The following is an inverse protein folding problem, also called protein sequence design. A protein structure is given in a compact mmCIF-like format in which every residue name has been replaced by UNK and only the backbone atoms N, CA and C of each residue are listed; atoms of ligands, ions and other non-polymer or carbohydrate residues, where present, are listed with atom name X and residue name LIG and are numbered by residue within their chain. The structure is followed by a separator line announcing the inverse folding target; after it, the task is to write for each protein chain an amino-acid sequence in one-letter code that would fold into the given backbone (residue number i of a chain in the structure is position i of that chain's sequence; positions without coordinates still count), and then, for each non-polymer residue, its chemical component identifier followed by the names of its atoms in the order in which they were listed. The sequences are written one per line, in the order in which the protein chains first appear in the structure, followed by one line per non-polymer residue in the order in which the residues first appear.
data_IF_723871899790
#
_entry.id   IF_723871899790
#
_cell.length_a   1.000
_cell.length_b   1.000
_cell.length_c   1.000
_cell.angle_alpha   90.00
_cell.angle_beta   90.00
_cell.angle_gamma   90.00
#
_symmetry.space_group_name_H-M   'P 1'
#
loop_
_entity.id
_entity.type
_entity.pdbx_description
1 polymer ?
#
# COMPACT_ATOMS: atom_id res chain seq x y z
N UNK A 1 4.98 46.69 2.59
CA UNK A 1 4.11 46.83 2.86
C UNK A 1 3.12 45.46 2.50
N UNK A 2 2.77 44.19 3.96
CA UNK A 2 1.40 44.19 4.65
C UNK A 2 0.49 43.61 3.14
N UNK A 3 0.08 42.30 3.49
CA UNK A 3 -0.46 41.85 4.77
C UNK A 3 -0.75 40.39 3.59
N UNK A 4 -0.38 39.02 4.06
CA UNK A 4 -1.58 38.18 4.27
C UNK A 4 -1.25 36.85 3.68
N UNK A 5 -0.76 35.55 3.65
CA UNK A 5 -0.97 34.45 3.80
C UNK A 5 -0.56 33.84 4.63
N UNK A 6 -0.98 33.18 5.56
CA UNK A 6 -0.10 32.63 6.98
C UNK A 6 -0.36 31.24 6.83
N UNK A 7 0.61 30.09 7.33
CA UNK A 7 0.40 28.92 8.57
C UNK A 7 -0.26 28.42 7.86
N UNK A 8 0.26 26.96 7.55
CA UNK A 8 0.38 25.51 7.07
C UNK A 8 1.39 24.87 7.66
N UNK A 9 2.38 25.59 8.63
CA UNK A 9 3.42 24.74 9.23
C UNK A 9 2.76 23.86 10.55
N UNK A 10 1.56 22.18 10.43
CA UNK A 10 1.58 21.73 11.49
C UNK A 10 2.91 21.57 11.93
N UNK A 11 3.64 22.19 12.72
CA UNK A 11 4.33 21.22 14.02
C UNK A 11 3.69 20.55 14.28
N UNK A 12 3.48 18.90 14.29
CA UNK A 12 2.94 18.22 15.01
C UNK A 12 4.17 18.14 16.28
N UNK A 13 4.41 18.45 17.31
CA UNK A 13 5.33 18.25 18.43
C UNK A 13 4.63 17.09 19.10
N UNK A 14 4.93 16.00 18.38
CA UNK A 14 4.81 14.44 19.17
C UNK A 14 5.98 14.53 19.54
N UNK A 15 5.75 14.93 21.07
CA UNK A 15 6.79 14.97 21.96
C UNK A 15 7.70 13.22 21.53
N UNK A 16 8.89 13.55 20.65
CA UNK A 16 9.91 12.78 21.12
C UNK A 16 10.21 12.99 22.35
N UNK A 17 9.67 12.51 23.08
CA UNK A 17 10.34 10.93 23.70
C UNK A 17 11.73 9.99 23.80
N UNK A 18 12.52 10.65 22.82
CA UNK A 18 13.41 10.18 22.65
C UNK A 18 14.03 9.48 24.27
N UNK A 19 14.42 8.22 24.45
CA UNK A 19 14.26 7.66 25.84
C UNK A 19 15.97 8.50 26.10
N UNK A 20 15.71 8.98 27.68
CA UNK A 20 16.44 8.38 28.56
C UNK A 20 16.23 6.79 28.84
N UNK A 21 17.77 6.21 28.71
CA UNK A 21 17.76 4.51 29.03
C UNK A 21 16.81 3.97 29.38
N UNK A 22 16.78 2.32 28.98
CA UNK A 22 15.90 1.16 29.75
C UNK A 22 16.29 1.37 31.50
N UNK A 23 15.58 1.94 31.69
CA UNK A 23 15.79 2.12 33.24
C UNK A 23 14.32 2.25 33.82
N UNK A 24 14.18 0.94 34.90
CA UNK A 24 12.81 0.94 35.30
C UNK A 24 11.74 0.61 35.01
N UNK A 25 11.10 -0.74 34.83
CA UNK A 25 9.91 -0.63 34.03
C UNK A 25 8.48 0.06 34.03
N UNK A 26 7.83 0.91 32.80
CA UNK A 26 6.58 1.17 32.79
C UNK A 26 5.69 1.36 34.47
N UNK A 27 5.21 2.48 34.83
CA UNK A 27 4.54 1.86 35.71
C UNK A 27 2.51 1.74 35.26
N UNK A 28 2.15 0.46 36.01
CA UNK A 28 0.75 0.17 35.34
C UNK A 28 -0.06 1.18 35.30
N UNK A 29 -0.75 0.83 34.73
CA UNK A 29 -2.24 1.77 33.62
C UNK A 29 -2.12 2.55 32.41
N UNK A 30 -1.89 1.73 31.35
CA UNK A 30 -1.82 1.71 29.90
C UNK A 30 -0.83 2.36 29.25
N UNK A 31 -0.37 1.73 28.65
CA UNK A 31 1.07 1.92 27.60
C UNK A 31 0.86 2.08 26.01
N UNK A 32 1.69 2.68 25.61
CA UNK A 32 1.62 3.24 24.17
C UNK A 32 2.91 3.25 23.67
N UNK A 33 3.04 2.44 22.32
CA UNK A 33 4.52 2.66 21.75
C UNK A 33 4.11 2.51 19.98
N UNK A 34 4.92 3.22 19.53
CA UNK A 34 5.29 3.25 18.31
C UNK A 34 5.43 1.56 17.66
N UNK A 35 4.73 1.07 16.71
CA UNK A 35 4.70 -0.25 16.57
C UNK A 35 5.92 -1.36 16.40
N UNK A 36 6.32 -0.58 15.52
CA UNK A 36 8.09 -1.14 15.31
C UNK A 36 8.59 -1.20 16.55
N UNK A 37 8.76 -0.62 17.65
CA UNK A 37 9.31 -0.52 19.05
C UNK A 37 9.05 -2.04 19.66
N UNK A 38 7.71 -2.12 19.51
CA UNK A 38 7.45 -4.04 19.88
C UNK A 38 7.52 -5.33 18.78
N UNK A 39 6.93 -4.77 17.77
CA UNK A 39 7.25 -6.05 16.77
C UNK A 39 8.48 -5.93 15.80
N UNK A 40 9.20 -5.29 16.01
CA UNK A 40 10.70 -4.90 15.10
C UNK A 40 9.72 -4.13 14.16
N UNK A 41 10.70 -4.03 12.55
CA UNK A 41 10.08 -2.98 11.76
C UNK A 41 9.59 -4.07 10.44
N UNK A 42 8.51 -3.41 10.27
CA UNK A 42 7.58 -4.37 9.72
C UNK A 42 7.99 -5.11 8.32
N UNK A 43 7.34 -6.05 7.82
CA UNK A 43 7.36 -7.11 6.73
C UNK A 43 6.61 -7.48 5.89
N UNK A 44 7.34 -7.19 4.75
CA UNK A 44 5.79 -7.64 3.41
C UNK A 44 5.52 -8.81 3.27
N UNK A 45 5.02 -9.29 2.38
CA UNK A 45 4.14 -11.03 2.16
C UNK A 45 4.90 -12.05 2.18
N UNK A 46 6.52 -11.27 1.16
CA UNK A 46 7.32 -12.31 0.81
C UNK A 46 8.07 -12.49 2.06
N UNK A 47 8.25 -11.94 3.31
CA UNK A 47 8.95 -12.18 4.59
C UNK A 47 10.42 -11.08 4.71
N UNK A 48 10.44 -10.77 3.43
CA UNK A 48 11.40 -9.07 3.29
C UNK A 48 11.32 -8.13 4.66
N UNK A 49 11.97 -8.26 5.42
CA UNK A 49 11.59 -6.73 6.30
C UNK A 49 12.09 -5.68 5.79
N UNK A 50 11.49 -4.24 5.84
CA UNK A 50 11.86 -3.02 5.79
C UNK A 50 11.87 -1.85 6.76
N UNK A 51 11.88 -0.84 6.69
CA UNK A 51 12.14 -0.14 7.93
C UNK A 51 10.91 0.77 7.70
N UNK A 52 10.74 0.90 9.54
CA UNK A 52 9.01 1.48 9.25
C UNK A 52 8.50 2.72 8.56
N UNK A 53 10.25 3.58 8.19
CA UNK A 53 9.71 4.44 7.23
C UNK A 53 10.02 4.58 5.32
N UNK A 54 10.22 3.17 5.36
CA UNK A 54 10.20 3.17 4.21
C UNK A 54 8.86 3.38 3.28
N UNK A 55 9.05 3.74 1.79
CA UNK A 55 7.57 3.75 0.95
C UNK A 55 7.26 2.26 0.93
N UNK A 56 5.96 2.00 0.87
CA UNK A 56 5.78 0.45 0.39
C UNK A 56 4.39 0.56 -0.62
N UNK A 57 4.18 0.14 -1.37
CA UNK A 57 3.79 -0.08 -2.77
C UNK A 57 2.06 -0.34 -2.07
N UNK A 58 0.73 0.47 -3.05
CA UNK A 58 -0.56 0.06 -2.45
C UNK A 58 -0.73 -0.91 -2.84
N UNK A 59 -2.32 -1.11 -2.53
CA UNK A 59 -2.76 -3.32 -2.61
C UNK A 59 -1.62 -4.18 -2.19
N UNK A 60 -0.78 -3.85 -0.95
CA UNK A 60 -0.04 -4.96 -0.30
C UNK A 60 -0.22 -5.29 1.21
N UNK A 61 -0.19 -6.18 1.50
CA UNK A 61 -0.26 -6.23 3.31
C UNK A 61 1.06 -6.03 3.76
N UNK A 62 0.83 -5.31 5.09
CA UNK A 62 1.83 -5.20 5.61
C UNK A 62 1.65 -6.18 6.63
N UNK A 63 2.71 -6.67 7.31
CA UNK A 63 2.85 -7.78 8.75
C UNK A 63 3.84 -7.06 9.77
N UNK A 64 3.14 -6.74 11.27
CA UNK A 64 3.81 -6.87 12.25
C UNK A 64 4.14 -7.57 12.83
N UNK A 65 5.24 -8.78 13.16
CA UNK A 65 5.61 -9.78 14.03
C UNK A 65 5.52 -9.38 15.04
N UNK A 66 4.17 -10.38 16.08
CA UNK A 66 4.13 -10.19 17.48
C UNK A 66 5.16 -10.74 18.19
N UNK A 67 5.53 -10.30 19.53
CA UNK A 67 6.85 -11.36 19.99
C UNK A 67 5.68 -12.25 20.86
N UNK A 68 6.45 -13.22 21.12
CA UNK A 68 6.32 -14.98 21.98
C UNK A 68 5.38 -14.44 22.53
N UNK A 69 5.58 -13.98 23.66
CA UNK A 69 4.42 -13.45 24.69
C UNK A 69 2.99 -13.04 24.42
N UNK A 70 3.25 -12.11 23.39
CA UNK A 70 2.11 -10.96 22.79
C UNK A 70 1.04 -12.34 22.09
N UNK A 71 1.92 -13.10 21.24
CA UNK A 71 1.69 -14.07 20.35
C UNK A 71 0.54 -14.79 21.06
N UNK A 72 1.69 -15.38 22.34
CA UNK A 72 0.71 -16.50 22.70
C UNK A 72 -0.31 -15.59 23.72
N UNK A 73 -0.29 -14.46 24.17
CA UNK A 73 -1.93 -13.52 25.00
C UNK A 73 -2.67 -13.74 23.87
N UNK A 74 -2.39 -13.30 22.19
CA UNK A 74 -3.40 -13.31 21.26
C UNK A 74 -4.06 -14.27 20.59
N UNK A 75 -3.46 -15.13 21.14
CA UNK A 75 -4.37 -16.92 20.80
C UNK A 75 -5.20 -16.97 21.17
N UNK A 76 -5.96 -16.55 22.04
CA UNK A 76 -7.12 -16.75 23.12
C UNK A 76 -8.25 -15.26 22.96
N UNK A 77 -9.28 -14.89 22.39
CA UNK A 77 -10.00 -13.96 22.51
C UNK A 77 -10.48 -13.87 23.70
N UNK A 78 -10.56 -14.38 25.02
CA UNK A 78 -10.94 -14.24 26.04
C UNK A 78 -9.90 -13.71 27.20
N UNK A 79 -8.29 -13.55 26.27
CA UNK A 79 -7.45 -12.63 27.03
C UNK A 79 -7.33 -11.63 27.06
N UNK A 80 -7.96 -10.92 25.71
CA UNK A 80 -7.77 -9.36 25.42
C UNK A 80 -9.40 -9.14 24.69
N UNK A 81 -9.31 -8.01 24.02
CA UNK A 81 -10.31 -6.95 23.04
C UNK A 81 -9.53 -6.18 22.30
N UNK A 82 -9.32 -6.53 20.57
CA UNK A 82 -8.65 -5.74 20.00
C UNK A 82 -9.54 -4.66 19.33
N UNK A 83 -9.02 -3.33 19.27
CA UNK A 83 -9.71 -2.61 18.45
C UNK A 83 -8.88 -1.73 17.71
N UNK A 84 -9.21 -0.92 16.41
CA UNK A 84 -8.52 -0.78 15.37
C UNK A 84 -9.23 0.73 15.05
N UNK A 85 -8.08 1.18 15.08
CA UNK A 85 -8.76 3.36 14.49
C UNK A 85 -7.60 3.38 13.57
N UNK A 86 -8.28 3.82 12.06
CA UNK A 86 -7.55 4.40 11.07
C UNK A 86 -7.65 5.68 10.96
N UNK A 87 -6.67 6.38 11.06
CA UNK A 87 -6.55 8.01 11.56
C UNK A 87 -6.43 8.70 10.44
N UNK A 88 -4.89 8.77 10.16
CA UNK A 88 -4.72 9.91 9.00
C UNK A 88 -5.01 8.80 7.63
N UNK A 89 -5.58 9.09 6.47
CA UNK A 89 -5.73 8.63 5.09
C UNK A 89 -6.45 6.89 5.05
N UNK A 90 -7.15 7.11 6.38
CA UNK A 90 -7.61 5.41 6.53
C UNK A 90 -8.91 4.90 5.63
N UNK A 91 -8.65 5.24 5.05
CA UNK A 91 -9.60 5.10 3.66
C UNK A 91 -8.42 3.89 2.59
N UNK A 92 -6.84 4.10 2.80
CA UNK A 92 -6.34 3.56 2.06
C UNK A 92 -5.70 2.17 2.98
N UNK A 93 -6.59 1.78 3.87
CA UNK A 93 -6.70 0.78 4.94
C UNK A 93 -7.76 -0.38 4.34
N UNK A 94 -7.57 -1.33 3.87
CA UNK A 94 -8.97 -2.05 3.66
C UNK A 94 -9.13 -2.83 5.31
N UNK A 95 -7.86 -3.49 5.49
CA UNK A 95 -7.64 -4.18 7.14
C UNK A 95 -7.20 -3.95 7.90
N UNK A 96 -7.26 -4.00 9.45
CA UNK A 96 -6.23 -4.17 10.09
C UNK A 96 -6.75 -5.49 10.92
N UNK A 97 -5.90 -6.63 10.88
CA UNK A 97 -6.62 -7.97 11.89
C UNK A 97 -4.77 -8.84 12.40
N UNK A 98 -5.37 -9.55 13.49
CA UNK A 98 -4.59 -10.99 13.79
C UNK A 98 -4.79 -11.79 12.86
N UNK A 99 -3.61 -12.14 12.59
CA UNK A 99 -3.26 -13.58 11.17
C UNK A 99 -2.28 -14.26 11.61
N UNK A 100 -2.32 -16.15 11.90
CA UNK A 100 -1.21 -16.17 11.57
C UNK A 100 -0.79 -17.03 10.45
N UNK A 101 0.43 -16.54 10.16
CA UNK A 101 0.84 -17.03 8.44
C UNK A 101 2.55 -17.81 8.24
N UNK A 102 2.86 -18.43 7.27
CA UNK A 102 3.96 -18.58 6.92
C UNK A 102 4.40 -17.42 5.80
N UNK A 103 5.60 -16.53 6.18
CA UNK A 103 5.99 -15.00 5.11
C UNK A 103 6.90 -16.19 4.56
N UNK A 104 6.28 -17.16 3.67
CA UNK A 104 7.69 -17.47 2.90
C UNK A 104 7.17 -17.04 1.34
N UNK A 105 8.03 -16.28 0.56
CA UNK A 105 7.95 -15.42 -0.62
C UNK A 105 8.75 -16.14 -1.62
N UNK A 106 9.23 -15.76 -2.56
CA UNK A 106 10.26 -16.27 -3.64
C UNK A 106 11.70 -16.79 -3.23
N UNK A 107 11.96 -15.78 -2.49
CA UNK A 107 13.73 -15.55 -1.76
C UNK A 107 13.76 -16.69 -1.50
N UNK A 108 13.09 -17.62 -0.52
CA UNK A 108 13.62 -18.59 0.65
C UNK A 108 12.67 -17.60 2.04
N UNK A 109 13.77 -18.30 3.12
CA UNK A 109 13.26 -17.76 4.51
C UNK A 109 14.07 -16.97 4.79
N UNK A 110 13.33 -15.61 5.35
CA UNK A 110 14.10 -14.46 6.10
C UNK A 110 14.09 -14.53 6.95
N UNK A 111 15.25 -14.47 8.22
CA UNK A 111 14.96 -13.80 10.15
C UNK A 111 14.44 -12.49 9.64
N UNK A 112 13.59 -12.46 10.94
CA UNK A 112 13.06 -11.13 11.29
C UNK A 112 13.35 -10.87 12.51
N UNK A 113 14.08 -9.69 13.31
CA UNK A 113 14.18 -9.10 14.40
C UNK A 113 13.18 -8.38 15.02
N UNK A 114 13.14 -9.21 16.46
CA UNK A 114 12.34 -8.26 17.41
C UNK A 114 12.81 -8.30 18.36
N UNK A 115 12.18 -6.81 19.36
CA UNK A 115 12.58 -5.77 18.74
C UNK A 115 13.53 -5.58 17.36
N UNK A 116 13.43 -4.28 16.71
CA UNK A 116 14.35 -4.12 16.17
C UNK A 116 15.70 -3.55 16.42
N UNK A 117 16.26 -4.69 16.87
CA UNK A 117 17.94 -4.61 16.93
C UNK A 117 18.69 -5.43 16.16
N UNK A 118 19.25 -4.70 15.80
CA UNK A 118 20.13 -5.69 14.34
C UNK A 118 21.57 -5.95 15.23
N UNK A 119 21.72 -7.16 15.13
CA UNK A 119 22.81 -8.09 15.88
C UNK A 119 22.59 -8.04 17.33
N UNK A 120 21.52 -8.23 18.05
CA UNK A 120 21.67 -8.16 19.47
C UNK A 120 22.61 -9.38 20.16
N UNK A 121 23.91 -8.63 21.12
CA UNK A 121 24.86 -9.20 21.68
C UNK A 121 24.26 -9.89 22.91
N UNK A 122 23.26 -10.19 23.18
CA UNK A 122 22.51 -10.98 24.25
C UNK A 122 21.35 -11.60 23.85
N UNK A 123 21.32 -12.89 24.59
CA UNK A 123 20.23 -14.09 24.31
C UNK A 123 18.69 -13.27 24.55
N UNK A 124 18.94 -12.40 24.44
CA UNK A 124 17.67 -11.32 25.02
C UNK A 124 16.51 -11.17 24.20
N UNK A 125 16.72 -10.72 22.75
CA UNK A 125 15.74 -10.87 21.43
C UNK A 125 15.57 -11.74 20.16
N UNK A 126 14.04 -11.28 19.77
CA UNK A 126 13.94 -13.02 19.08
C UNK A 126 14.48 -12.66 17.73
N UNK A 127 15.01 -13.51 17.12
CA UNK A 127 15.43 -13.47 15.72
C UNK A 127 14.41 -14.96 15.00
N UNK A 128 13.80 -14.52 14.66
CA UNK A 128 12.60 -15.94 14.03
C UNK A 128 12.42 -15.91 12.35
N UNK A 129 12.54 -17.12 11.85
CA UNK A 129 12.53 -17.55 10.87
C UNK A 129 11.42 -17.25 10.03
N UNK A 130 10.77 -16.39 8.86
CA UNK A 130 9.39 -16.60 7.74
C UNK A 130 8.91 -17.75 7.81
N UNK A 131 9.45 -18.76 7.77
CA UNK A 131 8.92 -20.06 6.87
C UNK A 131 8.43 -20.84 8.53
N UNK A 132 8.52 -20.04 9.58
CA UNK A 132 7.49 -20.62 10.14
C UNK A 132 5.98 -19.70 10.72
N UNK A 133 5.60 -20.98 11.02
CA UNK A 133 4.08 -19.94 11.11
C UNK A 133 4.30 -18.74 12.54
N UNK A 134 3.68 -17.76 12.37
CA UNK A 134 3.47 -17.16 13.56
C UNK A 134 2.16 -15.65 13.34
N UNK A 135 2.05 -15.28 14.74
CA UNK A 135 1.23 -14.28 15.13
C UNK A 135 1.89 -12.91 14.35
N UNK A 136 1.01 -12.43 13.58
CA UNK A 136 0.91 -11.10 12.78
C UNK A 136 -0.15 -10.06 13.09
N UNK A 137 0.05 -8.70 13.35
CA UNK A 137 -0.95 -8.02 12.87
C UNK A 137 -0.83 -7.68 11.61
N UNK A 138 -1.77 -7.77 10.59
CA UNK A 138 -1.93 -7.66 9.67
C UNK A 138 -2.40 -6.36 9.04
N UNK A 139 -1.85 -5.51 8.36
CA UNK A 139 -2.01 -4.27 7.62
C UNK A 139 -2.63 -4.15 6.28
N UNK A 140 -3.62 -4.33 5.94
CA UNK A 140 -4.19 -4.47 4.08
C UNK A 140 -4.07 -3.24 3.42
N UNK A 141 -3.50 -2.89 2.62
CA UNK A 141 -3.33 -1.20 2.21
C UNK A 141 -4.31 -2.06 0.73
N UNK A 142 -5.58 -0.20 0.20
CA UNK A 142 -6.05 -0.50 -0.35
C UNK A 142 -4.63 -0.15 -1.82
N UNK A 143 -5.34 -0.22 -3.18
CA UNK A 143 -4.96 0.33 -3.90
C UNK A 143 -5.62 2.18 -4.46
N UNK A 144 -4.21 2.51 -4.69
CA UNK A 144 -4.41 4.40 -4.73
C UNK A 144 -4.03 5.13 -6.79
N UNK A 145 -4.92 5.61 -6.68
CA UNK A 145 -4.94 6.41 -8.15
C UNK A 145 -4.31 7.64 -7.66
N UNK A 146 -4.01 8.25 -6.37
CA UNK A 146 -2.81 9.33 -6.52
C UNK A 146 -1.56 8.68 -6.48
N UNK A 147 -0.84 10.14 -7.45
CA UNK A 147 0.19 10.30 -8.07
C UNK A 147 1.08 10.08 -6.56
N UNK A 148 1.00 11.07 -5.50
CA UNK A 148 1.78 11.55 -4.28
C UNK A 148 1.80 10.39 -3.68
N UNK A 149 3.14 10.14 -2.71
CA UNK A 149 3.33 9.51 -1.39
C UNK A 149 2.45 10.26 -0.74
N UNK A 150 1.47 9.03 0.32
CA UNK A 150 0.58 9.58 1.36
C UNK A 150 1.54 9.03 2.61
N UNK A 151 1.19 9.91 3.62
CA UNK A 151 1.60 9.17 4.86
C UNK A 151 -0.27 8.27 5.54
N UNK A 152 -0.19 7.53 5.73
CA UNK A 152 -1.20 6.31 6.23
C UNK A 152 -0.55 6.19 7.96
N UNK A 153 -1.97 6.58 8.42
CA UNK A 153 -1.41 5.96 9.27
C UNK A 153 -2.72 5.61 10.52
N UNK A 154 -2.40 4.62 11.47
CA UNK A 154 -3.33 3.35 12.76
C UNK A 154 -3.16 3.21 13.76
N UNK A 155 -4.39 2.87 14.50
CA UNK A 155 -3.72 2.68 15.82
C UNK A 155 -4.44 0.99 16.38
N UNK A 156 -3.18 0.37 17.00
CA UNK A 156 -4.23 -1.10 17.07
C UNK A 156 -4.02 -1.10 18.72
N UNK A 157 -5.01 -1.22 19.44
CA UNK A 157 -5.15 -1.28 21.09
C UNK A 157 -5.72 -2.53 21.40
N UNK A 158 -4.97 -3.03 22.24
CA UNK A 158 -5.05 -4.43 23.11
C UNK A 158 -5.61 -4.05 24.47
N UNK A 159 -6.84 -4.39 24.71
CA UNK A 159 -7.33 -4.25 25.92
C UNK A 159 -6.87 -5.30 26.56
N UNK A 160 -6.50 -5.54 28.12
CA UNK A 160 -6.56 -6.80 28.88
C UNK A 160 -7.70 -7.39 29.52
N UNK A 161 -8.27 -8.33 29.36
CA UNK A 161 -9.40 -8.93 29.95
C UNK A 161 -9.03 -9.37 31.13
N UNK A 162 -7.97 -9.69 31.42
CA UNK A 162 -7.35 -10.34 32.83
C UNK A 162 -5.99 -9.85 32.79
N UNK A 163 -5.13 -9.94 34.10
CA UNK A 163 -3.69 -9.32 34.27
C UNK A 163 -3.24 -10.35 32.96
N UNK A 164 -1.99 -9.87 32.59
CA UNK A 164 -1.14 -10.00 32.03
C UNK A 164 0.28 -9.37 32.25
N UNK A 165 1.72 -10.28 32.08
CA UNK A 165 2.94 -9.19 31.45
C UNK A 165 3.51 -9.81 30.38
N UNK A 166 3.63 -9.11 29.20
CA UNK A 166 4.01 -9.00 28.17
C UNK A 166 5.98 -8.92 28.10
N UNK A 167 6.66 -9.50 27.66
CA UNK A 167 7.73 -9.56 27.82
C UNK A 167 8.40 -9.91 26.22
N UNK A 168 9.84 -9.49 25.61
CA UNK A 168 10.92 -10.27 25.12
C UNK A 168 11.60 -11.12 25.35
N UNK A 169 12.07 -12.12 24.61
CA UNK A 169 12.82 -13.62 25.36
C UNK A 169 12.08 -14.84 24.83
N UNK A 170 13.18 -15.74 24.92
CA UNK A 170 13.38 -17.03 24.48
C UNK A 170 12.63 -17.75 26.30
N UNK A 171 11.37 -18.12 25.87
CA UNK A 171 10.85 -19.55 27.19
C UNK A 171 12.16 -20.41 27.17
N UNK A 172 12.14 -21.31 28.08
CA UNK A 172 12.70 -22.21 28.55
C UNK A 172 11.73 -23.19 27.86
N UNK A 173 12.43 -24.33 27.31
CA UNK A 173 11.41 -24.95 26.81
C UNK A 173 11.45 -26.50 27.74
N UNK A 174 12.27 -26.57 28.65
CA UNK A 174 12.03 -27.79 29.65
C UNK A 174 10.90 -27.50 30.65
N UNK A 175 10.64 -26.71 30.85
CA UNK A 175 9.89 -26.12 32.56
C UNK A 175 8.44 -24.56 31.86
N UNK A 176 8.61 -24.41 30.98
CA UNK A 176 7.28 -23.51 30.55
C UNK A 176 7.69 -22.09 31.32
N UNK A 177 8.78 -21.92 32.39
CA UNK A 177 9.69 -20.69 33.16
C UNK A 177 10.32 -19.48 32.25
N UNK A 178 10.51 -18.83 32.59
CA UNK A 178 11.18 -17.38 32.08
C UNK A 178 12.14 -17.93 32.95
N UNK A 179 13.83 -17.55 31.94
CA UNK A 179 15.20 -17.64 32.45
C UNK A 179 15.36 -16.39 33.55
N UNK A 180 15.35 -16.94 34.88
CA UNK A 180 15.90 -15.95 36.42
C UNK A 180 17.05 -15.48 36.36
N UNK A 181 17.30 -14.41 36.12
CA UNK A 181 18.47 -14.06 36.84
C UNK A 181 18.45 -13.49 38.64
N UNK A 182 19.86 -13.94 39.26
CA UNK A 182 19.74 -13.72 40.34
C UNK A 182 20.72 -12.76 40.75
N UNK A 183 20.08 -11.70 41.30
CA UNK A 183 20.86 -10.42 41.56
C UNK A 183 20.70 -10.06 43.06
N UNK A 184 21.52 -10.11 43.63
CA UNK A 184 21.81 -9.58 45.45
C UNK A 184 21.58 -8.13 45.12
N UNK A 185 20.83 -7.59 45.61
CA UNK A 185 20.41 -5.71 45.94
C UNK A 185 21.28 -5.35 47.01
N UNK A 186 21.61 -4.02 47.03
CA UNK A 186 22.70 -3.48 48.28
C UNK A 186 22.06 -3.98 49.64
N UNK A 187 21.26 -4.47 50.04
CA UNK A 187 20.83 -4.84 51.10
C UNK A 187 20.90 -6.33 51.82
N UNK A 188 21.70 -7.13 50.58
CA UNK A 188 22.07 -8.50 50.77
C UNK A 188 20.83 -9.66 50.60
N UNK A 189 19.80 -8.93 49.53
CA UNK A 189 17.86 -9.47 49.62
C UNK A 189 18.20 -10.33 47.87
N UNK A 190 18.55 -11.80 48.00
CA UNK A 190 18.49 -12.00 46.52
C UNK A 190 17.42 -11.87 45.79
N UNK A 191 17.42 -10.86 44.86
CA UNK A 191 16.24 -10.83 44.03
C UNK A 191 16.31 -11.42 42.77
N UNK A 192 15.31 -12.00 42.52
CA UNK A 192 15.30 -12.74 40.91
C UNK A 192 14.87 -11.97 40.00
N UNK A 193 15.53 -11.09 38.81
CA UNK A 193 15.04 -10.87 37.81
C UNK A 193 15.23 -11.55 36.95
N UNK A 194 13.68 -10.95 36.03
CA UNK A 194 13.70 -12.37 35.23
C UNK A 194 14.40 -11.02 33.61
N UNK A 195 15.31 -12.70 33.17
CA UNK A 195 16.43 -12.20 31.74
C UNK A 195 15.34 -11.83 30.57
N UNK A 196 14.20 -10.69 30.98
CA UNK A 196 13.38 -10.22 29.84
C UNK A 196 13.24 -8.61 29.60
N UNK A 197 13.16 -7.61 28.66
CA UNK A 197 12.53 -6.85 28.83
C UNK A 197 11.08 -7.07 28.54
N UNK A 198 10.16 -6.38 29.69
CA UNK A 198 9.02 -6.34 29.90
C UNK A 198 8.74 -5.09 29.20
N UNK A 199 7.65 -5.15 28.46
CA UNK A 199 6.96 -4.04 27.71
C UNK A 199 5.71 -3.86 28.07
N UNK A 200 5.12 -4.60 28.72
CA UNK A 200 3.65 -4.22 29.00
C UNK A 200 3.35 -5.30 30.50
N UNK A 201 3.03 -4.81 31.77
CA UNK A 201 2.56 -5.28 32.63
C UNK A 201 1.16 -4.67 33.28
N UNK A 202 -0.02 -5.35 32.56
CA UNK A 202 -1.47 -5.23 32.70
C UNK A 202 -1.95 -5.69 33.32
N UNK A 203 -2.98 -4.65 34.05
CA UNK A 203 -4.06 -5.17 34.98
C UNK A 203 -5.62 -5.40 34.30
N UNK A 204 -6.57 -6.00 34.75
CA UNK A 204 -7.90 -6.11 34.01
C UNK A 204 -8.33 -4.71 33.60
N UNK A 205 -8.50 -4.46 32.00
CA UNK A 205 -9.29 -2.71 31.71
C UNK A 205 -7.78 -2.53 30.81
N UNK A 206 -6.24 -2.47 31.35
CA UNK A 206 -5.20 -1.72 30.81
C UNK A 206 -5.23 -1.94 29.37
N UNK A 207 -4.54 -0.93 28.62
CA UNK A 207 -4.29 -1.02 27.59
C UNK A 207 -3.02 -0.87 27.00
N UNK A 208 -2.80 -1.71 26.11
CA UNK A 208 -1.40 -1.72 25.57
C UNK A 208 -1.88 -1.51 23.79
N UNK A 209 -1.36 -0.10 22.98
CA UNK A 209 -1.48 0.72 22.05
C UNK A 209 -0.52 0.83 21.23
N UNK A 210 -0.27 0.38 20.17
CA UNK A 210 0.62 0.30 18.88
C UNK A 210 0.06 1.42 18.13
N UNK A 211 0.70 2.23 17.48
CA UNK A 211 0.84 3.22 16.62
C UNK A 211 1.63 2.80 15.43
N UNK A 212 1.00 2.78 14.33
CA UNK A 212 1.37 2.24 13.11
C UNK A 212 1.63 3.39 11.93
N UNK A 213 3.02 4.08 11.57
CA UNK A 213 2.57 5.06 9.89
C UNK A 213 3.48 4.00 9.30
N UNK A 214 2.74 3.98 7.72
CA UNK A 214 3.44 3.88 6.25
C UNK A 214 3.46 5.06 5.27
N UNK A 215 4.08 5.07 4.99
CA UNK A 215 4.30 6.05 3.64
C UNK A 215 3.66 5.05 2.25
N UNK A 216 2.89 5.69 1.81
CA UNK A 216 2.21 4.68 0.39
C UNK A 216 2.46 5.65 -0.72
N UNK A 217 3.15 4.82 -1.97
CA UNK A 217 2.92 5.64 -3.01
C UNK A 217 3.08 4.76 -4.63
N UNK A 218 2.68 4.50 -5.31
CA UNK A 218 2.55 4.09 -6.73
C UNK A 218 4.36 3.88 -6.99
N UNK A 219 5.23 3.18 -7.61
CA UNK A 219 6.38 3.19 -8.25
C UNK A 219 6.35 4.15 -9.32
N UNK A 220 6.79 4.64 -9.57
CA UNK A 220 7.44 5.91 -10.10
C UNK A 220 8.55 6.29 -11.36
N UNK A 221 8.01 6.86 -12.34
CA UNK A 221 9.19 6.56 -13.19
C UNK A 221 9.26 8.20 -13.75
N UNK A 222 10.08 8.76 -14.57
CA UNK A 222 10.58 10.14 -15.46
C UNK A 222 10.74 10.19 -16.38
N UNK A 223 10.00 11.23 -17.52
CA UNK A 223 10.04 11.34 -18.58
C UNK A 223 9.09 10.76 -19.30
N UNK A 224 9.93 9.53 -20.58
CA UNK A 224 9.34 8.59 -20.89
C UNK A 224 9.12 6.95 -19.83
N UNK A 225 8.07 6.49 -20.39
CA UNK A 225 8.02 5.54 -19.74
C UNK A 225 7.20 3.81 -20.53
N UNK A 226 7.38 2.59 -19.86
CA UNK A 226 6.29 1.62 -20.33
C UNK A 226 5.88 1.39 -19.37
N UNK A 227 4.51 1.14 -19.27
CA UNK A 227 3.33 0.55 -18.50
C UNK A 227 2.88 -0.52 -18.77
N UNK A 228 2.68 -1.57 -17.71
CA UNK A 228 2.27 -3.38 -18.19
C UNK A 228 0.51 -2.79 -17.76
N UNK A 229 0.42 -3.56 -18.99
CA UNK A 229 -1.60 -3.15 -18.73
C UNK A 229 -2.32 -4.37 -18.20
N UNK A 230 -3.12 -4.38 -16.92
CA UNK A 230 -3.45 -4.61 -16.22
C UNK A 230 -2.62 -4.83 -14.23
N UNK A 231 -1.78 -4.00 -14.62
CA UNK A 231 -0.65 -3.73 -13.44
C UNK A 231 -1.78 -2.54 -12.46
N UNK A 232 -1.01 -2.18 -11.40
CA UNK A 232 -1.29 -1.36 -10.61
C UNK A 232 -0.80 0.34 -11.31
N UNK A 233 0.44 0.00 -12.07
CA UNK A 233 0.60 1.11 -12.72
C UNK A 233 1.50 2.02 -11.70
N UNK A 234 1.94 3.21 -12.73
CA UNK A 234 2.82 3.69 -12.64
C UNK A 234 2.96 5.65 -12.33
N UNK A 235 3.09 6.30 -11.52
CA UNK A 235 3.27 7.41 -11.40
C UNK A 235 4.41 7.86 -12.59
N UNK A 236 3.54 8.68 -13.42
CA UNK A 236 4.20 9.25 -14.34
C UNK A 236 4.75 10.41 -14.03
N UNK A 237 6.32 11.04 -13.97
CA UNK A 237 6.67 12.53 -13.52
C UNK A 237 7.48 13.10 -14.86
N UNK A 238 6.05 13.60 -15.61
CA UNK A 238 6.96 14.61 -16.68
C UNK A 238 8.13 15.24 -16.96
N UNK A 239 8.46 14.57 -17.78
CA UNK A 239 9.91 15.55 -18.15
C UNK A 239 9.38 16.76 -18.51
N UNK A 240 10.08 18.26 -17.91
CA UNK A 240 9.18 19.59 -18.10
C UNK A 240 9.72 20.54 -19.96
N UNK A 241 8.93 20.96 -20.17
CA UNK A 241 9.39 21.54 -21.67
C UNK A 241 9.95 20.73 -22.54
N UNK A 242 9.63 19.14 -22.53
CA UNK A 242 10.14 18.08 -23.56
C UNK A 242 8.85 17.37 -23.87
N UNK A 243 9.42 16.42 -25.35
CA UNK A 243 8.13 15.71 -25.33
C UNK A 243 8.46 14.29 -24.55
N UNK A 244 7.15 13.90 -24.33
CA UNK A 244 7.47 12.77 -23.11
C UNK A 244 6.34 11.14 -24.10
N UNK A 245 6.86 10.24 -23.66
CA UNK A 245 5.74 9.39 -24.49
C UNK A 245 5.60 7.78 -23.19
N UNK A 246 4.19 7.77 -22.94
CA UNK A 246 3.85 6.48 -22.34
C UNK A 246 3.08 5.50 -22.86
N UNK A 247 4.21 4.22 -22.83
CA UNK A 247 3.94 3.09 -23.89
C UNK A 247 3.10 2.39 -22.55
N UNK A 248 1.66 1.90 -23.35
CA UNK A 248 1.14 0.79 -22.31
C UNK A 248 1.24 -0.95 -23.10
N UNK A 249 1.69 -1.73 -22.47
CA UNK A 249 1.84 -2.54 -22.95
C UNK A 249 2.03 -4.05 -22.08
N UNK A 250 1.56 -5.16 -22.89
CA UNK A 250 0.33 -6.32 -22.71
C UNK A 250 1.52 -7.00 -23.53
N UNK A 251 0.87 -7.99 -24.24
CA UNK A 251 1.52 -8.86 -25.32
C UNK A 251 2.27 -7.90 -26.13
N UNK A 252 1.46 -7.08 -26.88
CA UNK A 252 2.37 -6.38 -27.59
C UNK A 252 1.24 -5.00 -26.90
N UNK A 253 2.55 -3.86 -27.88
CA UNK A 253 1.47 -2.20 -27.34
C UNK A 253 0.14 -2.46 -27.63
N UNK A 254 -0.24 -1.41 -26.66
CA UNK A 254 -1.74 -1.56 -26.75
C UNK A 254 -2.43 -0.12 -26.94
N UNK A 255 -1.79 1.11 -26.55
CA UNK A 255 -1.97 2.44 -26.61
C UNK A 255 -0.57 3.05 -26.26
N UNK A 256 -0.14 4.44 -26.90
CA UNK A 256 0.47 5.84 -26.94
C UNK A 256 0.30 6.89 -26.46
N UNK A 257 0.52 7.21 -25.03
CA UNK A 257 0.38 8.79 -25.23
C UNK A 257 1.88 9.51 -25.54
N UNK A 258 1.26 10.36 -25.93
CA UNK A 258 2.74 11.27 -26.47
C UNK A 258 2.42 12.68 -26.07
N UNK A 259 2.83 13.51 -25.56
CA UNK A 259 2.79 15.09 -25.44
C UNK A 259 3.68 15.50 -24.74
N UNK A 260 4.11 17.04 -25.46
CA UNK A 260 5.13 18.46 -24.88
C UNK A 260 4.49 18.90 -23.67
N UNK A 261 5.11 18.46 -22.06
CA UNK A 261 4.59 18.75 -21.30
C UNK A 261 5.50 20.74 -21.20
N UNK A 262 4.95 20.81 -20.18
CA UNK A 262 4.51 22.37 -19.67
C UNK A 262 6.09 22.35 -18.86
N UNK A 263 6.29 23.63 -18.06
CA UNK A 263 7.50 24.02 -17.39
C UNK A 263 7.20 23.82 -15.99
N UNK A 264 6.08 23.25 -16.01
CA UNK A 264 5.80 22.44 -14.24
C UNK A 264 4.53 21.64 -14.43
N UNK A 265 4.90 20.34 -14.73
CA UNK A 265 4.01 19.44 -14.99
C UNK A 265 3.76 18.57 -13.85
N UNK A 266 2.37 18.39 -13.44
CA UNK A 266 2.14 17.27 -12.30
C UNK A 266 2.59 16.03 -12.41
N UNK A 267 2.50 15.46 -11.85
CA UNK A 267 2.65 13.84 -11.65
C UNK A 267 0.97 13.59 -12.07
N UNK A 268 0.96 12.35 -12.71
CA UNK A 268 0.08 10.94 -12.63
C UNK A 268 0.16 9.81 -12.93
N UNK A 269 -1.24 9.52 -12.40
CA UNK A 269 -1.24 8.03 -12.47
C UNK A 269 -1.08 7.13 -13.79
N UNK A 270 -0.18 6.32 -14.60
CA UNK A 270 -0.20 6.38 -16.23
C UNK A 270 -0.50 4.62 -15.39
N UNK A 271 -1.94 3.96 -15.60
CA UNK A 271 -2.44 2.54 -15.79
C UNK A 271 -3.45 2.32 -16.81
N UNK A 272 -3.15 1.24 -17.34
CA UNK A 272 -4.35 0.92 -18.17
C UNK A 272 -4.99 -0.67 -17.74
N UNK A 273 -6.21 -1.09 -17.80
CA UNK A 273 -6.86 -2.28 -17.95
C UNK A 273 -8.09 -2.44 -18.92
N UNK A 274 -7.70 -3.62 -19.76
CA UNK A 274 -8.57 -4.02 -20.63
C UNK A 274 -9.81 -4.72 -19.98
N UNK A 275 -9.69 -5.06 -18.42
CA UNK A 275 -10.96 -5.36 -17.95
C UNK A 275 -12.30 -4.77 -18.15
N UNK A 276 -13.66 -5.10 -17.95
CA UNK A 276 -14.35 -4.53 -18.31
C UNK A 276 -15.13 -4.26 -16.76
N UNK A 277 -15.18 -3.09 -16.72
CA UNK A 277 -15.31 -2.80 -15.55
C UNK A 277 -16.64 -2.91 -14.51
N UNK A 278 -17.48 -3.30 -15.16
CA UNK A 278 -19.08 -3.60 -14.50
C UNK A 278 -19.47 -4.14 -16.00
N UNK A 279 -20.69 -5.12 -15.48
CA UNK A 279 -21.71 -6.07 -15.73
C UNK A 279 -22.32 -5.75 -16.79
N UNK A 280 -22.74 -4.23 -16.60
CA UNK A 280 -23.55 -3.05 -16.67
C UNK A 280 -23.20 -2.35 -17.96
N UNK A 281 -21.78 -1.89 -18.23
CA UNK A 281 -21.35 -1.85 -19.28
C UNK A 281 -20.84 -2.80 -20.31
N UNK A 282 -20.30 -4.36 -19.83
CA UNK A 282 -20.25 -5.44 -20.91
C UNK A 282 -21.62 -5.63 -21.29
N UNK A 283 -22.62 -5.77 -20.69
CA UNK A 283 -23.77 -5.84 -21.37
C UNK A 283 -24.56 -5.08 -22.94
N UNK A 284 -23.63 -3.78 -22.77
CA UNK A 284 -24.29 -2.98 -23.61
C UNK A 284 -23.50 -3.70 -24.97
N UNK A 285 -22.28 -4.28 -25.10
CA UNK A 285 -21.54 -4.55 -26.21
C UNK A 285 -21.58 -6.18 -25.76
N UNK A 286 -22.38 -7.09 -25.64
CA UNK A 286 -22.36 -8.49 -25.63
C UNK A 286 -23.02 -9.02 -26.77
N UNK A 287 -22.86 -8.65 -28.13
CA UNK A 287 -23.34 -8.52 -29.18
C UNK A 287 -22.41 -8.52 -30.20
N UNK A 288 -21.08 -7.70 -29.96
CA UNK A 288 -20.15 -7.11 -30.60
C UNK A 288 -18.51 -7.40 -30.04
N UNK A 289 -17.71 -7.90 -31.15
CA UNK A 289 -16.29 -8.11 -30.59
C UNK A 289 -15.57 -7.11 -29.81
N UNK A 290 -16.49 -5.79 -29.06
CA UNK A 290 -15.98 -4.64 -28.62
C UNK A 290 -14.53 -4.76 -27.62
N UNK A 291 -13.57 -4.07 -27.94
CA UNK A 291 -12.31 -4.31 -26.69
C UNK A 291 -12.66 -3.02 -26.12
N UNK A 292 -11.82 -2.97 -25.11
CA UNK A 292 -11.88 -2.41 -23.73
C UNK A 292 -10.52 -1.45 -23.23
N UNK A 293 -10.53 0.11 -23.19
CA UNK A 293 -9.24 0.29 -23.02
C UNK A 293 -9.21 1.13 -21.73
N UNK A 294 -9.46 0.76 -20.68
CA UNK A 294 -9.89 1.43 -19.53
C UNK A 294 -8.50 2.32 -18.49
N UNK A 295 -8.53 3.56 -18.71
CA UNK A 295 -7.50 4.38 -18.10
C UNK A 295 -7.56 4.49 -17.09
N UNK A 296 -6.46 4.90 -15.85
CA UNK A 296 -6.83 5.55 -14.76
C UNK A 296 -7.16 7.05 -14.90
N UNK A 297 -7.84 7.55 -14.84
CA UNK A 297 -8.22 9.16 -15.11
C UNK A 297 -7.25 9.91 -14.01
N UNK A 298 -6.99 11.06 -15.13
CA UNK A 298 -5.71 11.71 -15.25
C UNK A 298 -6.01 12.89 -16.16
N UNK A 299 -5.33 14.03 -15.69
CA UNK A 299 -5.25 15.46 -16.41
C UNK A 299 -3.41 15.55 -16.97
N UNK A 300 -3.49 16.15 -18.45
CA UNK A 300 -2.50 16.03 -18.99
C UNK A 300 -1.46 17.66 -19.08
N UNK A 301 -1.07 17.73 -18.42
CA UNK A 301 -0.30 19.21 -18.13
C UNK A 301 0.52 18.75 -19.63
N UNK A 302 0.63 19.30 -20.57
CA UNK A 302 0.88 20.07 -22.08
C UNK A 302 0.40 20.85 -22.32
N UNK A 303 1.51 21.82 -23.03
CA UNK A 303 1.81 23.06 -23.83
C UNK A 303 0.51 22.92 -25.10
N UNK A 304 0.29 21.56 -25.40
CA UNK A 304 -0.52 21.36 -26.81
C UNK A 304 -1.78 20.07 -25.90
N UNK A 305 -2.54 19.78 -26.90
CA UNK A 305 -2.97 18.84 -26.42
C UNK A 305 -2.37 17.36 -26.76
N UNK A 306 -2.51 16.25 -26.06
CA UNK A 306 -1.76 14.89 -26.08
C UNK A 306 -2.54 14.32 -27.12
N UNK A 307 -1.49 13.64 -28.20
CA UNK A 307 -1.65 12.77 -28.73
C UNK A 307 -1.86 11.23 -28.34
N UNK A 308 -3.15 10.76 -27.96
CA UNK A 308 -3.26 9.27 -27.58
C UNK A 308 -2.97 8.30 -28.80
N UNK A 309 -2.74 7.25 -28.95
CA UNK A 309 -2.85 6.74 -30.00
C UNK A 309 -3.43 5.43 -29.10
N UNK A 310 -4.46 4.66 -29.83
CA UNK A 310 -4.90 3.24 -29.36
C UNK A 310 -4.82 2.38 -30.48
N UNK A 311 -3.66 1.59 -30.32
CA UNK A 311 -3.69 0.71 -31.10
C UNK A 311 -4.89 -0.56 -31.76
N UNK A 312 -5.18 -0.70 -33.12
CA UNK A 312 -6.34 -1.23 -33.48
C UNK A 312 -6.26 -2.68 -32.85
N UNK A 313 -7.43 -3.25 -32.31
CA UNK A 313 -7.40 -4.61 -31.83
C UNK A 313 -8.04 -5.39 -32.83
N UNK A 314 -8.90 -5.38 -33.76
CA UNK A 314 -9.25 -5.99 -34.72
C UNK A 314 -7.96 -6.54 -35.99
N UNK A 315 -8.26 -7.82 -36.30
CA UNK A 315 -7.19 -7.94 -37.37
C UNK A 315 -7.26 -7.76 -38.72
N UNK A 316 -6.50 -7.43 -39.43
CA UNK A 316 -6.33 -6.14 -40.64
C UNK A 316 -7.52 -7.22 -41.78
N UNK A 317 -7.79 -8.22 -41.72
CA UNK A 317 -8.85 -8.60 -42.47
C UNK A 317 -9.98 -9.26 -42.32
N UNK A 318 -10.40 -8.85 -40.90
CA UNK A 318 -11.61 -8.95 -40.02
C UNK A 318 -12.38 -7.99 -39.91
N UNK A 319 -11.85 -6.59 -39.66
CA UNK A 319 -12.70 -5.74 -39.72
C UNK A 319 -12.01 -4.19 -40.39
N UNK A 320 -12.90 -3.80 -41.20
CA UNK A 320 -12.31 -2.33 -41.54
C UNK A 320 -12.06 -1.34 -40.68
N UNK A 321 -10.37 -0.58 -40.61
CA UNK A 321 -10.44 0.37 -39.68
C UNK A 321 -11.75 1.62 -39.91
N UNK A 322 -12.67 2.05 -40.94
CA UNK A 322 -13.12 2.74 -40.98
C UNK A 322 -14.86 2.06 -40.79
N UNK A 323 -15.07 1.09 -40.44
CA UNK A 323 -16.29 0.77 -39.65
C UNK A 323 -16.01 0.47 -38.40
N UNK A 324 -15.05 0.63 -37.77
CA UNK A 324 -15.00 0.49 -36.14
C UNK A 324 -15.64 1.89 -35.83
N UNK A 325 -16.31 1.39 -34.56
CA UNK A 325 -16.96 2.73 -33.92
C UNK A 325 -16.45 2.73 -32.20
N UNK A 326 -15.61 4.08 -32.15
CA UNK A 326 -15.08 4.34 -30.76
C UNK A 326 -16.29 5.13 -29.44
N UNK A 327 -16.12 4.89 -28.76
CA UNK A 327 -16.77 5.33 -27.32
C UNK A 327 -15.26 5.44 -26.29
N UNK A 328 -16.11 6.78 -25.23
CA UNK A 328 -15.80 7.06 -24.65
C UNK A 328 -16.70 6.44 -23.26
N UNK A 329 -16.49 6.11 -22.29
CA UNK A 329 -17.25 5.56 -21.04
C UNK A 329 -17.07 6.57 -19.84
N UNK A 330 -18.10 7.36 -19.25
CA UNK A 330 -18.27 7.50 -18.16
C UNK A 330 -18.06 6.68 -16.87
N UNK A 331 -18.08 7.06 -15.12
CA UNK A 331 -18.04 6.54 -14.45
C UNK A 331 -19.38 5.48 -14.15
N UNK A 332 -20.55 5.77 -14.81
CA UNK A 332 -21.83 5.52 -14.64
C UNK A 332 -22.07 4.33 -15.67
N UNK A 333 -21.20 4.56 -16.89
CA UNK A 333 -21.32 3.72 -18.05
C UNK A 333 -21.63 4.10 -19.32
N UNK A 334 -22.34 5.81 -19.13
CA UNK A 334 -22.85 6.31 -20.04
C UNK A 334 -22.00 6.08 -21.52
N UNK A 335 -22.47 6.12 -22.48
CA UNK A 335 -21.46 6.48 -23.84
C UNK A 335 -21.56 7.51 -24.59
N UNK A 336 -20.19 7.72 -24.94
CA UNK A 336 -20.58 9.17 -26.06
C UNK A 336 -19.69 8.70 -27.56
N UNK A 337 -20.22 8.77 -27.88
CA UNK A 337 -19.82 8.04 -29.65
C UNK A 337 -19.06 9.18 -29.95
N UNK A 338 -17.62 8.95 -30.32
CA UNK A 338 -16.46 9.63 -30.62
C UNK A 338 -16.08 9.53 -31.53
N UNK A 339 -16.03 8.20 -32.93
CA UNK A 339 -15.77 7.92 -33.60
C UNK A 339 -15.06 9.23 -35.09
N UNK A 340 -16.00 9.86 -34.95
CA UNK A 340 -15.91 11.03 -35.58
C UNK A 340 -14.75 12.29 -35.66
N UNK A 341 -14.31 11.96 -34.14
CA UNK A 341 -12.99 12.84 -33.87
C UNK A 341 -11.77 12.11 -33.29
N UNK A 342 -12.03 10.76 -34.18
CA UNK A 342 -10.67 9.81 -34.52
C UNK A 342 -10.14 9.57 -35.51
N UNK A 343 -8.55 10.07 -35.97
CA UNK A 343 -8.44 10.03 -36.91
C UNK A 343 -7.63 8.03 -36.92
N UNK A 344 -7.35 7.71 -38.39
CA UNK A 344 -7.25 6.19 -38.68
C UNK A 344 -5.25 6.76 -38.73
N UNK A 345 -5.09 6.14 -38.10
CA UNK A 345 -3.18 5.84 -38.55
C UNK A 345 -2.52 4.58 -39.52
N UNK A 346 -3.08 4.24 -40.56
CA UNK A 346 -2.76 3.25 -40.96
C UNK A 346 -0.73 2.69 -41.11
N UNK A 347 -0.19 3.55 -41.03
CA UNK A 347 1.31 3.27 -41.07
C UNK A 347 1.37 2.13 -39.93
N UNK A 348 0.87 2.91 -38.46
CA UNK A 348 0.80 2.63 -37.51
C UNK A 348 -0.50 1.26 -36.59
N UNK A 349 -0.80 1.14 -38.15
CA UNK A 349 -2.74 0.30 -37.67
C UNK A 349 -3.51 0.88 -36.41
N UNK A 350 -3.53 2.19 -36.12
CA UNK A 350 -3.75 3.07 -34.95
C UNK A 350 -4.99 3.51 -34.60
N UNK A 351 -5.85 3.87 -33.66
CA UNK A 351 -6.56 4.92 -33.81
C UNK A 351 -6.11 6.20 -32.66
N UNK A 352 -5.55 7.85 -33.83
CA UNK A 352 -5.61 8.61 -32.74
C UNK A 352 -6.50 9.55 -32.59
N UNK A 353 -6.45 10.66 -31.49
CA UNK A 353 -7.05 11.44 -30.81
C UNK A 353 -6.24 12.28 -30.07
N UNK A 354 -6.93 13.78 -30.21
CA UNK A 354 -6.47 15.05 -29.14
C UNK A 354 -6.95 14.73 -27.98
N UNK A 355 -6.15 15.20 -26.79
CA UNK A 355 -6.79 14.84 -25.35
C UNK A 355 -6.05 15.84 -24.26
N UNK A 356 -6.82 16.13 -23.50
CA UNK A 356 -6.30 16.88 -22.02
C UNK A 356 -6.09 15.68 -20.97
N UNK A 357 -7.12 14.68 -20.97
CA UNK A 357 -7.56 13.92 -20.08
C UNK A 357 -7.19 11.87 -20.51
N UNK A 358 -7.36 11.52 -19.75
CA UNK A 358 -7.52 10.07 -20.07
C UNK A 358 -8.90 9.55 -19.65
N UNK A 359 -9.11 8.58 -20.20
CA UNK A 359 -10.75 8.01 -19.22
C UNK A 359 -10.95 6.76 -20.09
N UNK A 360 -12.61 5.72 -20.36
CA UNK A 360 -12.15 4.66 -20.55
C UNK A 360 -12.83 4.95 -22.40
N UNK A 361 -11.57 4.10 -23.09
CA UNK A 361 -12.45 3.64 -24.54
C UNK A 361 -12.75 2.85 -24.60
N UNK A 362 -13.50 2.66 -25.69
CA UNK A 362 -14.28 1.27 -26.35
C UNK A 362 -14.53 1.31 -27.41
N UNK A 363 -13.86 0.52 -28.50
CA UNK A 363 -13.36 0.00 -29.65
C UNK A 363 -14.30 -1.07 -30.24
N UNK A 364 -15.14 -0.79 -30.96
CA UNK A 364 -16.38 -2.15 -31.57
C UNK A 364 -16.36 -2.11 -33.15
N UNK A 365 -16.94 -3.21 -33.26
CA UNK A 365 -16.96 -3.67 -34.69
C UNK A 365 -18.39 -3.50 -35.15
N UNK A 366 -19.18 -2.86 -34.23
CA UNK A 366 -20.52 -2.94 -34.52
C UNK A 366 -21.06 -1.42 -33.69
N UNK A 367 -22.38 -0.89 -33.90
CA UNK A 367 -22.83 0.26 -33.52
C UNK A 367 -23.62 -0.06 -32.25
N UNK A 368 -23.19 0.20 -31.66
CA UNK A 368 -24.16 0.33 -30.49
C UNK A 368 -25.11 1.78 -29.67
N UNK A 369 -25.93 1.48 -29.20
CA UNK A 369 -27.02 2.40 -28.81
C UNK A 369 -26.22 3.20 -27.83
N UNK A 370 -25.83 4.59 -27.96
CA UNK A 370 -25.43 5.46 -27.04
C UNK A 370 -26.92 5.66 -26.42
N UNK A 371 -25.98 6.10 -24.94
CA UNK A 371 -26.91 7.28 -24.00
C UNK A 371 -27.14 8.26 -24.06
N UNK A 372 -27.49 9.19 -24.64
CA UNK A 372 -27.72 10.30 -24.97
C UNK A 372 -29.12 11.04 -25.41
N UNK A 373 -29.47 11.82 -24.35
CA UNK A 373 -30.87 12.52 -24.18
C UNK A 373 -29.93 14.21 -25.05
#
# INVERSE_FOLDING_TARGET
MKKLLAAILAAVTILSLAAPALAAGPAAGSQSYAIYKVTGNPVNGDGRQFNANDTVSPGQTIYYALPETMAAWVDSASNFRLSTRKTSNGKLIKSIKLVEKKLTGTSGASTVYIPNQQDPTGKDYAAYKTSERRAYLAVELADTAVPEEVKVQFTATFTAKKPVVLCYGKRKVSEGEFEKVQTVNDNGTTVNTLKYLRFFDGKQNDKLTLTGNLYVANPQEEGDATVEVGSKGVTIKPERNSVNEISFEGADTVATLTFRANNNPRKFLARLTTSWPTTALSNKFRNTDAVIRKFSPATIDATSRATLSLNNPFAYDEVDPGDVYIYTADSKGNLKDITRTVYYNSDEDAFELQTRTLTTYILSDKRVKTTTK
#
